data_IF_660903854969
#
_entry.id   IF_660903854969
#
_cell.length_a   1.000
_cell.length_b   1.000
_cell.length_c   1.000
_cell.angle_alpha   90.00
_cell.angle_beta   90.00
_cell.angle_gamma   90.00
#
_symmetry.space_group_name_H-M   'P 1'
#
loop_
_entity.id
_entity.type
_entity.pdbx_description
1 polymer ?
#
# COMPACT_ATOMS: atom_id res chain seq x y z
N UNK A 1 -18.06 -19.03 -7.19
CA UNK A 1 -18.56 -20.46 -6.78
C UNK A 1 -18.67 -20.31 -5.40
N UNK A 2 -18.08 -19.57 -4.06
CA UNK A 2 -18.16 -19.68 -2.74
C UNK A 2 -19.12 -19.55 -2.50
N UNK A 3 -19.95 -18.04 -2.74
CA UNK A 3 -21.70 -17.31 -2.58
C UNK A 3 -22.37 -18.14 -2.70
N UNK A 4 -22.27 -18.58 -4.53
CA UNK A 4 -23.56 -19.85 -4.54
C UNK A 4 -23.37 -20.69 -3.66
N UNK A 5 -22.84 -21.61 -3.10
CA UNK A 5 -22.81 -22.68 -2.08
C UNK A 5 -23.04 -21.81 -0.36
N UNK A 6 -22.61 -20.92 -0.23
CA UNK A 6 -22.95 -19.82 1.20
C UNK A 6 -24.51 -20.24 0.51
N UNK A 7 -25.19 -19.40 -0.26
CA UNK A 7 -26.47 -19.27 -0.76
C UNK A 7 -26.88 -20.62 -0.63
N UNK A 8 -26.66 -21.76 -1.29
CA UNK A 8 -27.29 -22.92 -0.75
C UNK A 8 -27.26 -23.46 0.62
N UNK A 9 -26.20 -23.32 1.13
CA UNK A 9 -26.03 -23.65 2.49
C UNK A 9 -27.23 -23.15 3.32
N UNK A 10 -27.28 -21.65 3.20
CA UNK A 10 -28.51 -20.26 4.05
C UNK A 10 -30.00 -20.90 3.78
N UNK A 11 -30.08 -21.36 1.96
CA UNK A 11 -31.58 -22.05 2.03
C UNK A 11 -31.72 -23.11 2.40
N UNK A 12 -30.49 -24.13 2.90
CA UNK A 12 -31.09 -25.65 3.09
C UNK A 12 -31.09 -25.45 5.06
N UNK A 13 -30.64 -24.58 5.69
CA UNK A 13 -31.01 -24.13 7.17
C UNK A 13 -31.91 -22.84 7.34
N UNK A 14 -32.59 -23.18 8.22
CA UNK A 14 -33.25 -22.18 9.27
C UNK A 14 -32.35 -20.89 9.55
N UNK A 15 -33.05 -19.91 8.97
CA UNK A 15 -32.32 -18.91 9.24
C UNK A 15 -31.18 -18.50 11.04
N UNK A 16 -32.18 -18.91 11.79
CA UNK A 16 -31.93 -19.24 13.28
C UNK A 16 -30.65 -20.20 13.49
N UNK A 17 -30.74 -21.02 12.66
CA UNK A 17 -29.42 -22.24 12.78
C UNK A 17 -28.62 -21.81 12.23
N UNK A 18 -28.84 -21.66 11.05
CA UNK A 18 -27.54 -20.99 10.60
C UNK A 18 -26.56 -19.46 11.64
N UNK A 19 -27.30 -18.58 12.02
CA UNK A 19 -26.77 -17.96 13.05
C UNK A 19 -26.24 -18.51 14.30
N UNK A 20 -26.69 -19.46 14.60
CA UNK A 20 -26.34 -20.26 15.70
C UNK A 20 -24.94 -21.19 15.39
N UNK A 21 -24.78 -21.73 13.84
CA UNK A 21 -23.87 -22.22 13.21
C UNK A 21 -22.35 -21.29 13.36
N UNK A 22 -22.87 -19.98 12.72
CA UNK A 22 -21.52 -19.17 12.39
C UNK A 22 -21.77 -18.24 13.91
N UNK A 23 -21.92 -18.49 14.90
CA UNK A 23 -21.76 -18.06 16.12
C UNK A 23 -19.95 -18.31 16.23
N UNK A 24 -18.97 -17.66 16.85
CA UNK A 24 -17.66 -17.55 16.60
C UNK A 24 -17.46 -18.76 18.19
N UNK A 25 -17.17 -19.29 17.63
CA UNK A 25 -16.33 -20.97 17.84
C UNK A 25 -14.91 -20.60 17.91
N UNK A 26 -14.52 -19.53 18.66
CA UNK A 26 -12.83 -20.02 18.94
C UNK A 26 -11.69 -19.83 18.34
N UNK A 27 -11.89 -19.98 16.98
CA UNK A 27 -10.89 -19.98 15.84
C UNK A 27 -10.37 -18.82 15.68
N UNK A 28 -9.49 -17.89 16.36
CA UNK A 28 -9.10 -16.29 15.83
C UNK A 28 -7.83 -16.68 14.73
N UNK A 29 -7.98 -16.01 13.66
CA UNK A 29 -7.28 -15.55 12.34
C UNK A 29 -6.27 -15.18 13.37
N UNK A 30 -5.29 -14.67 12.83
CA UNK A 30 -4.36 -14.12 13.37
C UNK A 30 -3.34 -14.08 12.15
N UNK A 31 -3.46 -12.79 11.96
CA UNK A 31 -2.21 -12.09 10.42
C UNK A 31 -0.98 -11.16 11.27
N UNK A 32 0.23 -11.18 10.51
CA UNK A 32 1.06 -10.39 11.09
C UNK A 32 1.05 -10.24 9.67
N UNK A 33 1.90 -8.52 10.10
CA UNK A 33 1.81 -7.41 9.03
C UNK A 33 3.14 -6.97 9.12
N UNK A 34 3.93 -7.28 7.90
CA UNK A 34 5.46 -7.00 7.84
C UNK A 34 5.34 -5.41 6.44
N UNK A 35 6.28 -4.96 7.01
CA UNK A 35 6.50 -4.10 5.71
C UNK A 35 7.87 -4.02 5.34
N UNK A 36 7.72 -4.08 3.49
CA UNK A 36 8.79 -4.14 2.52
C UNK A 36 8.99 -3.12 1.86
N UNK A 37 9.83 -2.35 1.81
CA UNK A 37 9.98 -1.27 1.27
C UNK A 37 10.41 -1.72 -0.48
N UNK A 38 9.59 -1.11 -1.12
CA UNK A 38 10.09 -1.13 -2.48
C UNK A 38 9.78 0.38 -3.10
N UNK A 39 11.25 0.48 -3.52
CA UNK A 39 11.94 2.06 -4.07
C UNK A 39 11.69 3.28 -2.75
N UNK A 40 11.51 3.31 -1.52
CA UNK A 40 11.40 4.15 -0.65
C UNK A 40 10.12 3.69 -0.08
N UNK A 41 9.32 3.27 -0.79
CA UNK A 41 7.74 3.55 -0.25
C UNK A 41 7.31 1.72 0.69
N UNK A 42 6.72 1.98 1.68
CA UNK A 42 6.77 0.80 2.42
C UNK A 42 5.67 0.11 2.03
N UNK A 43 5.55 -1.06 1.62
CA UNK A 43 4.05 -1.57 1.56
C UNK A 43 4.17 -2.72 2.54
N UNK A 44 2.57 -2.80 2.40
CA UNK A 44 2.21 -4.16 3.57
C UNK A 44 1.97 -5.48 2.68
N UNK A 45 3.43 -6.04 3.69
CA UNK A 45 2.91 -7.60 3.62
C UNK A 45 2.06 -8.65 4.31
N UNK A 46 1.21 -9.14 4.52
CA UNK A 46 0.12 -9.92 5.06
C UNK A 46 0.54 -11.39 4.69
N UNK A 47 1.23 -11.78 6.10
CA UNK A 47 1.57 -13.30 6.21
C UNK A 47 0.27 -13.75 7.26
N UNK A 48 -0.50 -15.11 6.92
CA UNK A 48 -1.05 -16.16 8.05
C UNK A 48 -0.20 -16.51 8.69
N UNK A 49 -0.29 -15.99 10.15
CA UNK A 49 0.14 -16.94 11.04
C UNK A 49 -0.51 -18.45 11.37
N UNK A 50 0.47 -19.13 11.37
CA UNK A 50 -0.14 -20.56 11.40
C UNK A 50 -1.07 -20.86 13.19
N UNK A 51 -1.86 -20.01 13.41
CA UNK A 51 -2.99 -20.53 14.36
C UNK A 51 -2.36 -22.05 14.60
N UNK A 52 -1.80 -22.15 16.02
CA UNK A 52 -0.71 -23.47 16.59
C UNK A 52 -2.35 -24.22 16.21
N UNK A 53 -1.43 -25.61 16.41
CA UNK A 53 -2.39 -26.62 15.84
C UNK A 53 -4.16 -26.66 15.85
N UNK A 54 -4.96 -26.56 15.45
CA UNK A 54 -6.34 -26.91 15.17
C UNK A 54 -6.64 -27.95 15.92
N UNK A 55 -6.61 -28.00 17.35
CA UNK A 55 -7.17 -29.36 18.44
C UNK A 55 -8.50 -29.51 17.32
N UNK A 56 -8.31 -30.72 16.89
CA UNK A 56 -9.50 -30.83 15.73
C UNK A 56 -10.55 -30.71 16.13
N UNK A 57 -11.39 -29.78 15.77
CA UNK A 57 -13.35 -29.38 15.43
C UNK A 57 -13.23 -28.54 14.43
N UNK A 58 -14.12 -28.24 14.03
CA UNK A 58 -15.46 -27.50 13.45
C UNK A 58 -15.28 -26.46 14.23
N UNK A 59 -15.38 -25.31 13.90
CA UNK A 59 -16.13 -24.14 14.92
C UNK A 59 -17.28 -24.02 15.15
N UNK A 60 -18.10 -25.11 14.79
CA UNK A 60 -19.46 -25.01 15.01
C UNK A 60 -19.86 -26.67 15.36
N UNK A 61 -20.84 -26.70 15.95
CA UNK A 61 -21.61 -27.72 16.62
C UNK A 61 -22.31 -28.72 15.27
N UNK A 62 -22.25 -29.76 15.91
CA UNK A 62 -22.47 -30.40 14.72
C UNK A 62 -24.01 -31.05 14.83
N UNK A 63 -24.90 -30.86 15.59
CA UNK A 63 -26.37 -30.38 15.34
C UNK A 63 -27.17 -29.64 14.74
N UNK A 64 -27.68 -29.78 13.79
CA UNK A 64 -28.51 -29.15 13.20
C UNK A 64 -27.49 -28.75 12.11
N UNK A 65 -26.06 -28.71 11.82
CA UNK A 65 -25.44 -28.74 10.45
C UNK A 65 -25.58 -29.06 9.22
N UNK A 66 -25.45 -28.31 8.35
CA UNK A 66 -25.82 -29.63 6.82
C UNK A 66 -23.96 -30.13 6.27
N UNK A 67 -24.02 -30.36 6.04
CA UNK A 67 -22.78 -30.84 5.26
C UNK A 67 -22.34 -29.84 4.03
N UNK A 68 -23.15 -28.82 3.56
CA UNK A 68 -23.00 -27.95 2.15
C UNK A 68 -22.36 -27.39 3.28
N UNK A 69 -22.52 -26.76 4.50
CA UNK A 69 -21.43 -25.74 5.59
C UNK A 69 -19.90 -26.29 5.72
N UNK A 70 -19.83 -27.20 5.45
CA UNK A 70 -18.73 -27.83 5.53
C UNK A 70 -17.73 -27.42 4.21
N UNK A 71 -18.34 -27.95 3.38
CA UNK A 71 -17.79 -27.74 1.89
C UNK A 71 -18.20 -25.93 1.33
N UNK A 72 -18.88 -24.94 1.84
CA UNK A 72 -18.89 -23.91 1.91
C UNK A 72 -17.50 -23.12 2.83
N UNK A 73 -17.38 -23.72 3.92
CA UNK A 73 -16.53 -23.16 4.50
C UNK A 73 -14.67 -23.60 4.10
N UNK A 74 -14.83 -24.96 3.89
CA UNK A 74 -13.55 -25.01 3.11
C UNK A 74 -13.20 -24.62 1.05
N UNK A 75 -14.16 -24.03 0.91
CA UNK A 75 -13.67 -23.32 -0.14
C UNK A 75 -13.75 -22.15 0.16
N UNK A 76 -14.20 -21.58 1.32
CA UNK A 76 -13.56 -20.11 2.21
C UNK A 76 -12.40 -19.93 2.19
N UNK A 77 -11.65 -21.29 2.98
CA UNK A 77 -10.17 -21.18 3.49
C UNK A 77 -9.47 -21.19 2.00
N UNK A 78 -9.85 -22.16 0.78
CA UNK A 78 -9.05 -22.03 -0.24
C UNK A 78 -9.06 -20.57 -0.68
N UNK A 79 -9.85 -19.69 -0.65
CA UNK A 79 -9.86 -18.49 -1.53
C UNK A 79 -9.50 -17.71 -0.35
N UNK A 80 -9.29 -17.89 0.77
CA UNK A 80 -8.79 -16.62 1.42
C UNK A 80 -7.15 -16.28 1.38
N UNK A 81 -6.30 -17.13 1.33
CA UNK A 81 -5.11 -16.44 0.81
C UNK A 81 -4.92 -15.93 -0.48
N UNK A 82 -6.05 -16.19 -1.50
CA UNK A 82 -6.02 -15.55 -2.66
C UNK A 82 -6.53 -13.70 -2.41
N UNK A 83 -7.36 -13.59 -1.57
CA UNK A 83 -7.94 -12.67 -0.92
C UNK A 83 -7.29 -11.47 -0.62
N UNK A 84 -6.54 -12.11 0.49
CA UNK A 84 -5.44 -11.34 1.23
C UNK A 84 -3.88 -11.21 0.13
N UNK A 85 -3.52 -11.73 -0.68
CA UNK A 85 -2.73 -11.83 -1.69
C UNK A 85 -2.78 -10.38 -2.56
N UNK A 86 -4.58 -10.19 -3.04
CA UNK A 86 -4.80 -9.44 -3.93
C UNK A 86 -5.04 -7.89 -3.39
N UNK A 87 -5.67 -8.27 -1.74
CA UNK A 87 -5.55 -6.73 -0.83
C UNK A 87 -4.24 -6.39 -0.76
N UNK A 88 -3.03 -7.21 -0.80
CA UNK A 88 -2.28 -6.47 -0.56
C UNK A 88 -1.39 -5.92 -1.76
N UNK A 89 -1.81 -6.73 -2.74
CA UNK A 89 -1.59 -6.08 -4.31
C UNK A 89 -2.06 -5.17 -4.57
N UNK A 90 -3.39 -4.46 -3.89
CA UNK A 90 -3.95 -3.81 -4.44
C UNK A 90 -3.90 -1.90 -3.50
N UNK A 91 -3.30 -2.75 -2.25
CA UNK A 91 -2.58 -1.56 -1.11
C UNK A 91 -1.01 -1.29 -1.68
N UNK A 92 -0.47 -1.85 -2.01
CA UNK A 92 0.85 -1.52 -2.82
C UNK A 92 0.89 -0.89 -4.26
N UNK A 93 0.38 -0.79 -4.78
CA UNK A 93 -0.39 -0.41 -5.95
C UNK A 93 -1.15 1.02 -5.59
N UNK A 94 -1.66 1.27 -4.56
CA UNK A 94 -2.34 2.37 -4.39
C UNK A 94 -1.29 3.50 -4.02
N UNK A 95 -0.15 2.68 -2.99
CA UNK A 95 0.95 3.85 -2.02
C UNK A 95 1.79 3.99 -3.35
N UNK A 96 2.23 2.87 -4.29
CA UNK A 96 3.24 3.49 -5.18
C UNK A 96 2.86 4.65 -6.18
N UNK A 97 1.14 4.23 -6.40
CA UNK A 97 0.82 5.44 -7.54
C UNK A 97 0.70 6.49 -6.66
N UNK A 98 0.70 6.87 -5.11
CA UNK A 98 0.47 8.54 -4.33
C UNK A 98 1.41 8.72 -4.44
N UNK A 99 2.79 7.97 -4.04
CA UNK A 99 4.43 8.73 -4.35
C UNK A 99 4.43 8.81 -5.56
N UNK A 100 4.14 8.14 -6.75
CA UNK A 100 4.86 8.31 -7.81
C UNK A 100 4.01 9.93 -8.23
N UNK A 101 3.00 10.21 -7.93
CA UNK A 101 2.32 11.56 -8.17
C UNK A 101 2.80 12.59 -7.67
N UNK A 102 3.04 12.21 -6.38
CA UNK A 102 3.74 13.01 -5.63
C UNK A 102 5.42 13.76 -5.79
N UNK A 103 6.06 12.86 -6.59
CA UNK A 103 7.30 12.67 -7.27
C UNK A 103 7.40 13.84 -8.68
N UNK A 104 6.35 13.23 -9.19
CA UNK A 104 6.05 13.99 -10.56
C UNK A 104 5.88 15.39 -10.07
N UNK A 105 5.14 15.45 -8.78
CA UNK A 105 4.69 17.14 -8.76
C UNK A 105 6.23 17.76 -8.16
N UNK A 106 7.00 17.20 -7.22
CA UNK A 106 7.83 17.46 -7.39
C UNK A 106 9.12 17.88 -8.32
N UNK A 107 9.12 16.46 -9.31
CA UNK A 107 9.75 17.24 -10.39
C UNK A 107 9.40 17.97 -11.53
N UNK A 108 8.20 18.53 -11.38
CA UNK A 108 7.64 19.50 -12.07
C UNK A 108 7.49 20.73 -11.69
N UNK A 109 7.98 20.80 -10.35
CA UNK A 109 8.23 22.18 -9.50
C UNK A 109 9.72 22.88 -10.10
N UNK A 110 10.47 21.42 -9.70
CA UNK A 110 12.19 21.85 -9.87
C UNK A 110 11.96 22.29 -11.31
N UNK A 111 11.93 21.43 -12.64
CA UNK A 111 11.93 21.75 -13.74
C UNK A 111 11.30 23.09 -14.16
N UNK A 112 10.29 23.73 -13.93
CA UNK A 112 9.81 25.07 -14.28
C UNK A 112 9.53 26.15 -13.74
N UNK A 113 10.21 25.83 -11.90
CA UNK A 113 10.11 26.74 -10.97
C UNK A 113 11.79 26.99 -10.90
N UNK A 114 12.46 25.81 -10.04
CA UNK A 114 13.36 26.30 -9.53
C UNK A 114 15.01 26.35 -10.87
N UNK A 115 14.36 25.54 -11.41
CA UNK A 115 15.62 25.70 -11.79
C UNK A 115 16.04 26.54 -12.64
N UNK A 116 14.65 27.77 -13.50
CA UNK A 116 14.63 28.79 -14.09
C UNK A 116 15.33 29.72 -13.00
N UNK A 117 14.73 29.98 -12.09
CA UNK A 117 15.17 31.00 -10.77
C UNK A 117 16.85 30.69 -10.43
N UNK A 118 16.80 29.67 -10.19
CA UNK A 118 18.35 29.12 -10.20
C UNK A 118 19.53 30.26 -11.02
N UNK A 119 18.74 29.86 -12.21
CA UNK A 119 19.53 30.12 -13.61
C UNK A 119 19.54 31.57 -13.70
N UNK A 120 18.30 31.96 -13.65
CA UNK A 120 18.41 33.80 -13.54
C UNK A 120 18.91 34.30 -12.64
N UNK A 121 19.28 34.27 -11.18
CA UNK A 121 20.18 34.13 -10.32
C UNK A 121 21.50 34.29 -10.55
N UNK A 122 21.75 32.94 -11.23
CA UNK A 122 23.73 32.69 -11.64
C UNK A 122 24.06 33.85 -12.65
N UNK A 123 22.99 33.90 -13.61
CA UNK A 123 23.70 35.28 -14.28
C UNK A 123 23.55 36.70 -14.04
N UNK A 124 22.64 37.01 -13.04
CA UNK A 124 22.73 38.48 -12.21
C UNK A 124 23.92 38.73 -11.92
N UNK A 125 24.79 36.91 -10.63
CA UNK A 125 25.75 37.10 -9.68
C UNK A 125 26.79 37.30 -11.32
N UNK A 126 26.70 36.23 -12.43
CA UNK A 126 28.14 36.42 -13.22
C UNK A 126 28.08 37.76 -13.71
N UNK A 127 27.09 38.45 -14.40
CA UNK A 127 27.28 40.04 -14.51
C UNK A 127 27.70 41.06 -13.79
N UNK A 128 27.36 40.90 -12.39
CA UNK A 128 28.16 41.84 -10.99
C UNK A 128 29.31 41.42 -11.06
N UNK A 129 29.90 40.15 -11.02
CA UNK A 129 31.26 39.59 -10.93
C UNK A 129 32.24 40.24 -11.90
N UNK A 130 31.29 40.25 -13.59
CA UNK A 130 32.11 41.16 -14.41
C UNK A 130 32.29 42.66 -14.55
N UNK A 131 31.22 42.84 -14.35
CA UNK A 131 31.36 44.49 -13.81
C UNK A 131 32.19 44.92 -12.62
N UNK A 132 32.19 43.90 -11.68
CA UNK A 132 33.40 44.63 -10.92
C UNK A 132 34.51 44.70 -11.12
N UNK A 133 34.97 43.48 -11.93
CA UNK A 133 36.01 43.08 -12.54
C UNK A 133 36.38 43.90 -13.63
N UNK A 134 35.97 44.79 -14.61
CA UNK A 134 36.16 45.58 -15.28
C UNK A 134 36.02 46.71 -14.62
N UNK A 135 35.06 47.38 -13.32
CA UNK A 135 35.36 48.33 -12.75
C UNK A 135 37.15 48.46 -11.93
N UNK A 136 37.58 47.36 -11.44
CA UNK A 136 38.70 46.88 -11.24
C UNK A 136 39.60 47.79 -11.97
N UNK A 137 39.96 46.63 -13.20
CA UNK A 137 40.80 47.05 -14.46
C UNK A 137 40.73 48.73 -14.30
N UNK A 138 39.76 49.55 -14.48
CA UNK A 138 39.28 50.33 -14.96
C UNK A 138 40.40 51.63 -13.34
N UNK A 139 40.42 51.47 -12.39
CA UNK A 139 41.08 51.87 -11.33
C UNK A 139 42.26 51.49 -11.07
N UNK A 140 42.87 50.16 -11.81
CA UNK A 140 43.84 49.68 -11.82
C UNK A 140 44.59 50.36 -12.65
N UNK A 141 43.86 50.72 -14.28
CA UNK A 141 44.51 51.72 -15.24
C UNK A 141 44.84 53.18 -14.73
N UNK A 142 44.01 53.76 -13.90
CA UNK A 142 43.83 55.42 -14.07
C UNK A 142 45.00 55.71 -12.53
N UNK A 143 45.31 54.57 -11.95
CA UNK A 143 46.36 54.24 -10.89
C UNK A 143 47.61 54.38 -11.40
N UNK A 144 48.05 54.08 -12.74
CA UNK A 144 49.23 53.70 -13.04
C UNK A 144 49.51 55.43 -14.43
N UNK A 145 49.04 55.89 -14.46
CA UNK A 145 48.95 57.33 -15.31
C UNK A 145 49.77 58.06 -14.03
#
# INVERSE_FOLDING_TARGET
>A
QGEKESARAAAAMSEPGLRTALLPGGGELRFSLEGKNIMGVETPVFSREKAGEKTGGYSYGFAFTSWRLDEAVRRMEQVLPELLMLAQTEKSCQLLAAELERTRRRVNALEHIVIPETRQAIRVIRMKLEENERSALVRLGRAKQ
#
